data_IF_705737097826
#
_entry.id   IF_705737097826
#
_cell.length_a   1.000
_cell.length_b   1.000
_cell.length_c   1.000
_cell.angle_alpha   90.00
_cell.angle_beta   90.00
_cell.angle_gamma   90.00
#
_symmetry.space_group_name_H-M   'P 1'
#
loop_
_entity.id
_entity.type
_entity.pdbx_description
1 polymer ?
#
# COMPACT_ATOMS: atom_id res chain seq x y z
N UNK A 1 -2.27 -26.40 21.13
CA UNK A 1 -1.38 -26.83 22.40
C UNK A 1 -1.17 -25.41 22.38
N UNK A 2 -0.54 -24.71 24.15
CA UNK A 2 -0.10 -23.46 24.31
C UNK A 2 1.68 -24.10 24.60
N UNK A 3 2.48 -23.85 23.72
CA UNK A 3 3.56 -23.98 23.26
C UNK A 3 4.84 -23.12 24.16
N UNK A 4 5.75 -23.69 23.75
CA UNK A 4 7.06 -23.00 24.20
C UNK A 4 6.94 -21.50 24.43
N UNK A 5 6.67 -20.70 23.42
CA UNK A 5 6.82 -19.23 23.11
C UNK A 5 5.40 -18.84 24.18
N UNK A 6 4.39 -19.68 24.11
CA UNK A 6 3.40 -19.01 25.28
C UNK A 6 3.86 -19.46 27.01
N UNK A 7 4.48 -20.49 26.87
CA UNK A 7 5.06 -20.66 28.34
C UNK A 7 6.12 -19.97 28.84
N UNK A 8 6.71 -19.04 27.74
CA UNK A 8 8.08 -18.76 27.63
C UNK A 8 7.71 -17.31 28.48
N UNK A 9 6.82 -16.81 27.64
CA UNK A 9 5.75 -15.37 28.03
C UNK A 9 5.50 -15.47 29.48
N UNK A 10 4.61 -16.13 29.60
CA UNK A 10 4.26 -16.19 30.86
C UNK A 10 5.29 -16.30 32.21
N UNK A 11 5.80 -17.03 32.26
CA UNK A 11 7.77 -16.73 32.48
C UNK A 11 8.43 -15.55 32.85
N UNK A 12 8.68 -14.88 32.22
CA UNK A 12 9.61 -13.76 31.90
C UNK A 12 8.28 -12.60 32.16
N UNK A 13 6.93 -12.78 32.33
CA UNK A 13 6.28 -11.42 32.52
C UNK A 13 5.91 -11.01 30.82
N UNK A 14 6.21 -11.27 29.97
CA UNK A 14 6.08 -10.86 28.70
C UNK A 14 4.75 -10.75 28.11
N UNK A 15 4.27 -9.81 27.25
CA UNK A 15 2.90 -9.62 26.08
C UNK A 15 3.15 -8.99 24.94
N UNK A 16 2.76 -9.60 24.00
CA UNK A 16 2.47 -8.87 22.48
C UNK A 16 0.97 -7.55 23.09
N UNK A 17 1.39 -6.95 22.29
CA UNK A 17 0.47 -5.68 22.61
C UNK A 17 0.02 -5.13 21.01
N UNK A 18 -0.72 -5.40 20.04
CA UNK A 18 -0.74 -4.69 18.44
C UNK A 18 -1.78 -3.78 19.39
N UNK A 19 -1.60 -2.38 19.13
CA UNK A 19 -2.25 -1.20 18.30
C UNK A 19 -3.18 -0.77 17.12
N UNK A 20 -4.53 -0.99 16.98
CA UNK A 20 -5.25 -0.91 15.60
C UNK A 20 -5.48 0.39 15.64
N UNK A 21 -5.14 0.98 14.50
CA UNK A 21 -6.25 2.65 14.31
C UNK A 21 -7.37 2.18 13.95
N UNK A 22 -8.31 3.33 13.91
CA UNK A 22 -9.58 3.70 13.62
C UNK A 22 -10.22 2.52 12.61
N UNK A 23 -11.26 1.87 12.97
CA UNK A 23 -11.71 0.79 12.39
C UNK A 23 -13.01 2.19 12.11
N UNK A 24 -12.86 2.84 10.93
CA UNK A 24 -14.12 4.24 10.46
C UNK A 24 -15.37 3.37 10.28
N UNK A 25 -16.16 3.40 10.32
CA UNK A 25 -17.64 3.63 10.61
C UNK A 25 -18.35 3.90 9.28
N UNK A 26 -17.95 3.25 8.15
CA UNK A 26 -18.92 3.81 6.84
C UNK A 26 -20.27 2.80 6.74
N UNK A 27 -21.09 3.83 6.24
CA UNK A 27 -22.41 3.78 5.76
C UNK A 27 -22.49 3.01 4.65
N UNK A 28 -22.81 1.54 4.78
CA UNK A 28 -23.07 0.87 3.34
C UNK A 28 -23.84 1.38 2.54
N UNK A 29 -25.08 1.80 3.26
CA UNK A 29 -26.24 2.92 2.35
C UNK A 29 -26.13 3.81 1.08
N UNK A 30 -24.87 4.79 2.00
CA UNK A 30 -24.26 6.15 0.86
C UNK A 30 -22.83 5.38 0.09
N UNK A 31 -22.46 4.06 0.30
CA UNK A 31 -21.58 3.75 -0.60
C UNK A 31 -22.11 2.95 -1.95
N UNK A 32 -23.50 2.28 -1.38
CA UNK A 32 -24.61 1.63 -2.44
C UNK A 32 -24.81 3.19 -3.37
N UNK A 33 -25.31 4.16 -3.15
CA UNK A 33 -25.72 5.27 -3.33
C UNK A 33 -24.92 6.01 -4.70
N UNK A 34 -23.91 5.81 -3.54
CA UNK A 34 -22.74 6.65 -4.36
C UNK A 34 -22.02 5.85 -5.57
N UNK A 35 -22.05 4.61 -5.68
CA UNK A 35 -21.28 3.46 -6.66
C UNK A 35 -22.90 3.79 -8.14
N UNK A 36 -23.92 4.17 -7.69
CA UNK A 36 -24.81 4.42 -9.42
C UNK A 36 -24.40 4.92 -10.35
N UNK A 37 -24.14 6.25 -10.10
CA UNK A 37 -23.31 7.50 -11.27
C UNK A 37 -22.29 6.61 -11.93
N UNK A 38 -21.34 6.38 -11.06
CA UNK A 38 -20.38 5.89 -11.73
C UNK A 38 -20.11 4.56 -12.62
N UNK A 39 -21.02 3.59 -11.75
CA UNK A 39 -21.70 2.06 -13.15
C UNK A 39 -22.60 2.81 -14.05
N UNK A 40 -23.34 4.42 -14.08
CA UNK A 40 -24.09 4.02 -15.41
C UNK A 40 -23.13 5.43 -16.43
N UNK A 41 -22.29 5.71 -16.05
CA UNK A 41 -20.85 6.51 -16.72
C UNK A 41 -19.63 4.88 -17.55
N UNK A 42 -19.47 4.17 -16.68
CA UNK A 42 -18.70 2.88 -16.71
C UNK A 42 -19.71 2.22 -17.66
N UNK A 43 -21.21 1.97 -17.70
CA UNK A 43 -21.86 0.84 -18.44
C UNK A 43 -21.65 1.21 -20.17
N UNK A 44 -21.12 2.35 -20.52
CA UNK A 44 -21.59 2.93 -21.65
C UNK A 44 -20.23 2.88 -22.31
N UNK A 45 -18.98 2.17 -21.85
CA UNK A 45 -18.00 1.49 -22.31
C UNK A 45 -17.51 0.32 -22.68
N UNK A 46 -16.85 -0.76 -23.33
CA UNK A 46 -16.72 -1.96 -23.10
C UNK A 46 -15.69 -2.52 -22.28
N UNK A 47 -16.02 -3.64 -21.05
CA UNK A 47 -15.07 -3.40 -20.20
C UNK A 47 -13.41 -4.12 -20.40
N UNK A 48 -12.76 -3.87 -21.87
CA UNK A 48 -11.72 -4.13 -22.12
C UNK A 48 -11.36 -2.47 -22.23
N UNK A 49 -12.16 -1.36 -22.37
CA UNK A 49 -12.13 0.18 -22.15
C UNK A 49 -12.12 0.77 -20.81
N UNK A 50 -12.55 -0.15 -19.82
CA UNK A 50 -12.46 0.27 -18.64
C UNK A 50 -11.67 -0.12 -17.57
N UNK A 51 -10.61 1.01 -17.39
CA UNK A 51 -9.37 0.70 -16.49
C UNK A 51 -9.98 1.25 -14.89
N UNK A 52 -8.90 0.47 -14.29
CA UNK A 52 -8.98 0.64 -12.52
C UNK A 52 -7.34 0.93 -12.20
N UNK A 53 -6.76 2.08 -11.63
CA UNK A 53 -5.56 2.05 -11.31
C UNK A 53 -6.06 2.38 -9.14
N UNK A 54 -4.96 1.86 -9.15
CA UNK A 54 -5.14 1.84 -7.25
C UNK A 54 -4.00 1.84 -6.84
N UNK A 55 -3.07 2.42 -5.28
CA UNK A 55 -2.16 2.79 -5.01
C UNK A 55 -1.96 1.70 -3.82
N UNK A 56 -0.73 1.10 -4.03
CA UNK A 56 0.17 0.48 -3.16
C UNK A 56 1.29 0.77 -2.28
N UNK A 57 1.60 0.89 -1.20
CA UNK A 57 2.91 1.57 -0.51
C UNK A 57 4.05 0.33 -0.02
N UNK A 58 4.55 -0.09 -0.30
CA UNK A 58 5.84 -1.06 0.21
C UNK A 58 6.59 -0.17 1.35
N UNK A 59 6.23 -0.19 2.81
CA UNK A 59 6.90 0.37 3.72
C UNK A 59 8.48 -0.42 4.49
N UNK A 60 9.21 -0.16 3.30
CA UNK A 60 10.45 -1.42 3.55
C UNK A 60 11.26 -1.29 4.55
N UNK A 61 11.08 0.32 5.11
CA UNK A 61 11.85 0.35 6.75
C UNK A 61 11.16 0.48 7.91
N UNK A 62 9.99 -0.04 7.85
CA UNK A 62 8.74 -0.48 9.09
C UNK A 62 8.95 -1.34 9.91
N UNK A 63 9.54 -1.18 11.16
CA UNK A 63 9.66 -1.87 12.14
C UNK A 63 7.71 -2.49 12.39
N UNK A 64 7.80 -4.16 13.25
CA UNK A 64 6.67 -4.61 13.78
C UNK A 64 6.03 -3.83 14.04
N UNK A 65 4.18 -3.77 14.69
CA UNK A 65 3.35 -2.89 15.27
C UNK A 65 3.56 -3.44 16.75
N UNK A 66 4.06 -4.06 16.84
CA UNK A 66 4.03 -4.67 18.64
C UNK A 66 5.69 -4.93 19.01
N UNK A 67 5.68 -4.79 20.41
CA UNK A 67 6.89 -5.08 20.78
C UNK A 67 6.86 -6.09 22.04
N UNK A 68 7.87 -6.76 21.91
CA UNK A 68 7.35 -7.76 23.29
C UNK A 68 7.92 -7.41 24.55
N UNK A 69 7.46 -6.45 25.79
CA UNK A 69 8.02 -5.80 26.48
C UNK A 69 7.14 -6.27 28.12
N UNK A 70 8.17 -5.83 28.92
CA UNK A 70 8.49 -6.07 30.94
C UNK A 70 7.48 -4.85 31.15
N UNK A 71 7.33 -3.98 30.39
CA UNK A 71 6.76 -2.57 30.93
C UNK A 71 6.07 -2.29 30.39
N UNK A 72 4.81 -2.17 31.18
CA UNK A 72 3.38 -2.02 30.83
C UNK A 72 2.67 -0.45 30.44
N UNK A 73 3.92 0.49 30.65
CA UNK A 73 4.49 2.13 30.38
C UNK A 73 5.08 2.27 29.22
N UNK A 74 5.44 1.09 28.20
CA UNK A 74 6.27 1.38 27.53
C UNK A 74 5.20 2.64 26.51
N UNK A 75 5.75 3.21 25.83
CA UNK A 75 5.03 4.45 24.59
C UNK A 75 5.38 3.34 23.53
N UNK A 76 4.41 3.85 22.52
CA UNK A 76 4.25 3.60 21.29
C UNK A 76 5.46 4.45 20.27
N UNK A 77 6.44 3.52 19.65
CA UNK A 77 7.01 4.44 18.67
C UNK A 77 6.42 4.86 17.38
N UNK A 78 6.65 5.89 16.82
CA UNK A 78 6.32 6.68 15.45
C UNK A 78 7.01 5.45 14.35
N UNK A 79 6.15 4.89 13.96
CA UNK A 79 6.42 3.58 12.55
C UNK A 79 7.21 4.63 11.40
N UNK A 80 8.33 3.84 10.99
CA UNK A 80 8.85 4.93 9.54
C UNK A 80 7.73 4.88 8.72
N UNK A 81 7.36 5.74 8.00
CA UNK A 81 6.35 5.98 6.74
C UNK A 81 7.51 6.44 5.37
N UNK A 82 8.70 5.46 5.54
CA UNK A 82 9.44 5.45 4.46
C UNK A 82 8.74 3.71 3.41
N UNK A 83 8.91 4.81 2.12
CA UNK A 83 8.00 3.61 1.30
C UNK A 83 8.64 4.03 -0.10
N UNK A 84 8.09 2.88 -0.98
CA UNK A 84 7.85 2.92 -2.19
C UNK A 84 6.47 2.65 -2.78
N UNK A 85 5.72 3.56 -3.52
CA UNK A 85 4.84 3.47 -3.60
C UNK A 85 4.60 2.72 -5.17
N UNK A 86 3.30 1.47 -5.35
CA UNK A 86 3.47 1.14 -6.70
C UNK A 86 1.78 1.46 -6.62
N UNK A 87 1.53 2.41 -8.00
CA UNK A 87 0.10 1.98 -8.78
C UNK A 87 -0.27 0.81 -10.00
N UNK A 88 -1.05 0.00 -9.69
CA UNK A 88 -1.41 -0.91 -10.32
C UNK A 88 -2.33 -0.53 -11.20
N UNK A 89 -2.42 -1.31 -12.33
CA UNK A 89 -3.90 -0.79 -13.29
C UNK A 89 -4.18 -1.92 -14.19
N UNK A 90 -5.54 -1.82 -14.52
CA UNK A 90 -5.97 -3.33 -15.14
C UNK A 90 -7.07 -2.99 -15.84
N UNK A 91 -7.64 -3.45 -16.71
CA UNK A 91 -8.93 -3.65 -17.61
C UNK A 91 -9.85 -4.05 -16.84
N UNK A 92 -10.92 -3.87 -16.41
CA UNK A 92 -12.59 -4.61 -16.13
C UNK A 92 -12.68 -6.10 -16.63
N UNK A 93 -12.19 -6.32 -17.77
CA UNK A 93 -12.26 -7.98 -17.99
C UNK A 93 -11.01 -8.66 -18.11
N UNK A 94 -9.67 -7.86 -17.50
CA UNK A 94 -8.65 -8.52 -16.92
C UNK A 94 -7.93 -8.67 -18.14
N UNK A 95 -8.24 -8.44 -19.54
CA UNK A 95 -7.42 -9.13 -20.75
C UNK A 95 -5.95 -7.76 -20.81
N UNK A 96 -6.12 -6.93 -20.23
CA UNK A 96 -5.24 -5.85 -20.15
C UNK A 96 -4.55 -5.33 -18.88
N UNK A 97 -3.06 -5.46 -18.94
CA UNK A 97 -2.66 -4.74 -17.92
C UNK A 97 -1.44 -3.90 -17.55
N UNK A 98 -1.83 -2.81 -17.69
CA UNK A 98 -0.57 -1.55 -17.45
C UNK A 98 0.64 -2.57 -16.93
N UNK A 99 2.26 -2.11 -17.33
CA UNK A 99 3.53 -1.80 -17.05
C UNK A 99 3.06 -0.98 -15.32
N UNK A 100 3.94 -1.95 -14.23
CA UNK A 100 3.74 -1.08 -13.08
C UNK A 100 4.51 -0.05 -12.76
N UNK A 101 3.91 1.02 -12.40
CA UNK A 101 4.39 2.20 -11.96
C UNK A 101 5.23 2.36 -10.48
N UNK A 102 6.45 2.63 -10.74
CA UNK A 102 6.56 2.52 -9.07
C UNK A 102 7.07 4.02 -8.85
N UNK A 103 6.97 4.70 -7.97
CA UNK A 103 7.07 5.99 -7.20
C UNK A 103 7.84 6.25 -5.99
N UNK A 104 9.49 6.40 -6.20
CA UNK A 104 10.04 6.85 -4.93
C UNK A 104 10.23 8.23 -4.32
N UNK A 105 10.99 8.47 -3.54
CA UNK A 105 11.28 10.03 -3.33
C UNK A 105 12.67 10.39 -4.12
N UNK A 106 13.71 9.69 -4.80
CA UNK A 106 14.59 10.06 -5.35
C UNK A 106 14.28 9.87 -6.93
N UNK A 107 14.74 10.92 -7.49
CA UNK A 107 14.46 10.90 -8.54
C UNK A 107 15.14 9.75 -9.74
N UNK A 108 16.57 9.70 -9.15
CA UNK A 108 17.06 8.64 -9.64
C UNK A 108 17.85 7.31 -8.54
N UNK A 109 17.27 6.38 -8.05
CA UNK A 109 17.28 5.55 -7.11
C UNK A 109 19.05 4.97 -7.48
N UNK A 110 19.42 4.65 -6.34
CA UNK A 110 21.22 4.15 -6.45
C UNK A 110 20.86 2.85 -7.50
N UNK A 111 20.18 1.62 -7.07
CA UNK A 111 19.52 0.62 -7.87
C UNK A 111 20.06 0.64 -9.19
N UNK A 112 18.77 2.03 -9.44
CA UNK A 112 18.58 1.92 -10.81
C UNK A 112 19.50 3.10 -11.48
N UNK A 113 20.26 3.30 -11.26
CA UNK A 113 21.63 3.54 -11.91
C UNK A 113 21.88 3.61 -13.08
N UNK A 114 22.19 4.30 -14.43
CA UNK A 114 22.60 3.72 -15.55
C UNK A 114 21.79 2.65 -15.98
N UNK A 115 20.65 2.46 -15.48
CA UNK A 115 19.92 1.40 -16.02
C UNK A 115 18.47 1.69 -16.59
N UNK A 116 18.23 0.78 -17.71
CA UNK A 116 17.00 0.97 -18.53
C UNK A 116 16.15 0.02 -17.95
N UNK A 117 15.15 0.55 -16.55
CA UNK A 117 14.23 0.07 -15.80
C UNK A 117 12.92 -0.43 -16.72
N UNK A 118 12.62 0.21 -17.75
CA UNK A 118 11.93 -0.39 -18.61
C UNK A 118 11.80 -1.67 -19.33
N UNK A 119 13.13 -1.21 -20.07
CA UNK A 119 13.42 -2.88 -20.78
C UNK A 119 14.11 -3.68 -20.23
N UNK A 120 14.65 -3.91 -18.83
CA UNK A 120 15.50 -4.75 -18.21
C UNK A 120 14.43 -5.49 -17.41
N UNK A 121 13.25 -4.92 -16.72
CA UNK A 121 12.07 -5.56 -15.74
C UNK A 121 10.46 -5.61 -16.10
N UNK A 122 10.26 -4.62 -17.62
CA UNK A 122 9.12 -4.53 -17.93
C UNK A 122 8.12 -3.34 -16.84
N UNK A 123 8.60 -2.38 -16.09
CA UNK A 123 7.97 -1.20 -15.12
C UNK A 123 8.64 -0.16 -15.62
N UNK A 124 7.63 1.01 -14.91
CA UNK A 124 8.19 2.17 -15.12
C UNK A 124 8.51 3.00 -14.01
N UNK A 125 9.09 3.62 -13.17
CA UNK A 125 9.82 4.45 -11.96
C UNK A 125 9.48 6.30 -12.23
N UNK A 126 9.08 6.87 -11.29
CA UNK A 126 9.25 8.32 -11.55
C UNK A 126 9.29 8.82 -9.88
N UNK A 127 9.09 9.78 -9.93
CA UNK A 127 9.61 10.67 -8.70
C UNK A 127 8.86 11.33 -7.70
N UNK A 128 8.53 11.28 -6.45
CA UNK A 128 7.68 12.63 -5.95
C UNK A 128 8.11 12.79 -4.57
N UNK A 129 8.03 14.10 -4.08
CA UNK A 129 8.68 14.57 -3.00
C UNK A 129 8.06 13.41 -1.56
N UNK A 130 7.31 13.28 -1.26
CA UNK A 130 6.59 11.87 -0.72
C UNK A 130 6.22 10.72 -0.50
N UNK A 131 6.67 10.26 -2.24
CA UNK A 131 6.30 9.03 -2.95
C UNK A 131 5.07 8.38 -2.62
N UNK A 132 4.52 9.27 -3.06
CA UNK A 132 2.52 9.02 -3.83
C UNK A 132 2.57 9.57 -5.07
N UNK A 133 1.77 8.79 -5.55
CA UNK A 133 0.96 9.61 -6.96
C UNK A 133 0.47 10.82 -6.84
N UNK A 134 0.69 11.77 -7.70
CA UNK A 134 0.12 13.30 -7.72
C UNK A 134 -1.15 13.51 -9.05
N UNK A 135 -1.43 14.63 -9.36
CA UNK A 135 -2.61 14.37 -10.27
C UNK A 135 -1.42 14.88 -11.54
N UNK A 136 -0.30 15.46 -11.11
CA UNK A 136 0.51 15.65 -12.52
C UNK A 136 1.13 14.59 -12.53
N UNK A 137 1.55 13.27 -11.77
CA UNK A 137 2.17 12.08 -12.12
C UNK A 137 0.97 11.29 -13.15
N UNK A 138 0.00 11.57 -12.81
CA UNK A 138 -1.12 10.53 -13.25
C UNK A 138 -1.69 11.18 -14.39
N UNK A 139 -1.42 12.45 -14.96
CA UNK A 139 -1.44 12.69 -16.44
C UNK A 139 -0.16 12.52 -17.28
N UNK A 140 0.95 12.44 -16.81
CA UNK A 140 2.36 11.93 -17.22
C UNK A 140 1.82 10.88 -18.33
#
# INVERSE_FOLDING_TARGET
SHGWLYKFQQRTSLWFSLRHGESGSLDEAIVASGRQEPKTVVAQYHPRDVYNMDETSVFYRREPRGTLTTDKGEKGKKQSKVRVTVCVDSNADGSDRLPLHFIGKSIVPRPLKDRNVFAELGVTYTHSAKAWMTTAKFCE
#
